data_IF_375274379687
#
_entry.id   IF_375274379687
#
_cell.length_a   1.000
_cell.length_b   1.000
_cell.length_c   1.000
_cell.angle_alpha   90.00
_cell.angle_beta   90.00
_cell.angle_gamma   90.00
#
_symmetry.space_group_name_H-M   'P 1'
#
loop_
_entity.id
_entity.type
_entity.pdbx_description
1 polymer ?
#
# COMPACT_ATOMS: atom_id res chain seq x y z
N UNK A 1 14.49 6.10 -19.23
CA UNK A 1 12.90 5.98 -19.08
C UNK A 1 11.88 6.25 -17.28
N UNK A 2 11.76 7.10 -16.91
CA UNK A 2 11.36 7.15 -15.27
C UNK A 2 9.73 6.78 -15.77
N UNK A 3 9.42 5.92 -14.43
CA UNK A 3 7.74 5.02 -14.87
C UNK A 3 7.20 6.18 -14.12
N UNK A 4 7.50 7.50 -13.91
CA UNK A 4 6.68 8.08 -13.33
C UNK A 4 5.60 9.18 -14.03
N UNK A 5 4.73 9.50 -13.72
CA UNK A 5 3.88 10.23 -15.01
C UNK A 5 2.90 10.90 -13.72
N UNK A 6 3.27 12.00 -14.39
CA UNK A 6 2.70 13.82 -13.67
C UNK A 6 1.18 13.96 -14.26
N UNK A 7 0.45 13.79 -14.13
CA UNK A 7 -1.08 14.23 -14.71
C UNK A 7 -1.21 15.58 -13.89
N UNK A 8 -1.32 16.54 -14.44
CA UNK A 8 -1.71 17.95 -14.31
C UNK A 8 -3.47 18.18 -14.59
N UNK A 9 -4.21 18.25 -14.25
CA UNK A 9 -5.42 17.94 -14.18
C UNK A 9 -6.03 19.38 -14.25
N UNK A 10 -6.98 20.27 -14.93
CA UNK A 10 -7.53 21.00 -14.99
C UNK A 10 -6.79 22.32 -14.67
N UNK A 11 -5.40 22.14 -15.05
CA UNK A 11 -4.44 23.29 -14.63
C UNK A 11 -3.65 23.58 -15.78
N UNK A 12 -3.88 24.26 -17.23
CA UNK A 12 -3.41 24.68 -18.21
C UNK A 12 -2.07 24.91 -17.76
N UNK A 13 -2.17 26.64 -16.79
CA UNK A 13 -1.21 27.01 -16.46
C UNK A 13 0.40 26.56 -16.03
N UNK A 14 0.00 25.99 -15.14
CA UNK A 14 1.21 24.92 -14.39
C UNK A 14 1.68 23.94 -15.67
N UNK A 15 0.59 23.14 -16.30
CA UNK A 15 1.45 22.61 -17.76
C UNK A 15 2.22 23.39 -18.43
N UNK A 16 2.00 24.25 -19.11
CA UNK A 16 2.86 24.99 -20.06
C UNK A 16 3.95 25.41 -19.66
N UNK A 17 3.80 26.25 -18.14
CA UNK A 17 5.23 26.59 -17.27
C UNK A 17 6.33 25.24 -17.19
N UNK A 18 5.80 24.23 -16.32
CA UNK A 18 6.45 22.85 -16.60
C UNK A 18 7.36 22.65 -18.46
N UNK A 19 6.21 22.66 -19.29
CA UNK A 19 6.76 22.47 -20.31
C UNK A 19 7.72 23.17 -21.12
N UNK A 20 7.51 24.55 -21.19
CA UNK A 20 8.13 25.58 -21.39
C UNK A 20 9.85 26.15 -20.60
N UNK A 21 10.10 25.57 -19.40
CA UNK A 21 11.25 25.82 -18.56
C UNK A 21 11.85 24.07 -19.26
N UNK A 22 11.68 23.09 -20.37
CA UNK A 22 12.35 22.42 -20.63
C UNK A 22 13.18 21.85 -19.10
N UNK A 23 12.78 21.64 -18.05
CA UNK A 23 13.57 20.84 -17.28
C UNK A 23 14.04 19.44 -17.55
N UNK A 24 14.63 19.13 -17.19
CA UNK A 24 15.39 17.55 -17.21
C UNK A 24 14.75 17.22 -15.68
N UNK A 25 13.14 16.44 -15.90
CA UNK A 25 12.62 15.79 -15.40
C UNK A 25 12.58 14.17 -14.91
N UNK A 26 12.55 14.27 -13.97
CA UNK A 26 12.62 12.91 -13.50
C UNK A 26 11.00 11.69 -13.83
N UNK A 27 10.19 12.40 -14.11
CA UNK A 27 8.87 12.16 -14.60
C UNK A 27 8.64 12.77 -16.10
N UNK A 28 7.31 11.74 -16.61
CA UNK A 28 6.57 12.25 -17.52
C UNK A 28 5.54 13.20 -17.76
N UNK A 29 4.99 14.12 -18.05
CA UNK A 29 4.10 15.19 -17.83
C UNK A 29 3.58 14.88 -18.73
N UNK A 30 1.67 14.74 -18.27
CA UNK A 30 0.60 14.89 -19.33
C UNK A 30 -0.69 15.51 -18.71
N UNK A 31 -1.12 16.37 -19.41
CA UNK A 31 -2.38 17.45 -19.14
C UNK A 31 -3.82 16.70 -19.38
N UNK A 32 -4.88 16.94 -18.72
CA UNK A 32 -6.09 16.24 -18.71
C UNK A 32 -7.40 17.29 -18.13
N UNK A 33 -7.87 18.22 -19.14
CA UNK A 33 -9.04 18.78 -18.87
C UNK A 33 -10.77 17.99 -18.49
N UNK A 34 -10.55 16.83 -18.64
CA UNK A 34 -12.10 16.27 -18.68
C UNK A 34 -11.84 15.13 -17.55
N UNK A 35 -12.76 14.57 -16.35
CA UNK A 35 -13.10 13.69 -15.77
C UNK A 35 -13.01 12.36 -16.50
N UNK A 36 -13.61 12.00 -17.57
CA UNK A 36 -13.26 11.08 -18.35
C UNK A 36 -12.07 10.88 -19.16
N UNK A 37 -11.61 11.49 -19.38
CA UNK A 37 -9.89 11.46 -20.07
C UNK A 37 -8.83 10.80 -19.11
N UNK A 38 -8.71 11.48 -17.56
CA UNK A 38 -8.22 11.46 -16.16
C UNK A 38 -8.87 9.94 -16.14
N UNK A 39 -9.61 9.23 -16.17
CA UNK A 39 -9.87 7.91 -15.88
C UNK A 39 -9.37 7.17 -16.83
N UNK A 40 -9.13 7.20 -18.17
CA UNK A 40 -9.26 6.40 -19.48
C UNK A 40 -7.30 6.33 -19.18
N UNK A 41 -6.86 7.56 -18.72
CA UNK A 41 -5.07 7.80 -18.66
C UNK A 41 -4.66 6.60 -17.54
N UNK A 42 -5.58 7.12 -16.29
CA UNK A 42 -5.13 6.72 -14.74
C UNK A 42 -5.07 4.85 -15.39
N UNK A 43 -6.22 4.80 -15.83
CA UNK A 43 -6.38 2.96 -15.97
C UNK A 43 -5.13 2.23 -16.71
N UNK A 44 -4.37 2.75 -17.43
CA UNK A 44 -2.98 2.56 -18.07
C UNK A 44 -1.43 3.10 -17.41
N UNK A 45 -1.51 3.26 -16.13
CA UNK A 45 -0.60 3.69 -15.38
C UNK A 45 -0.67 3.34 -13.99
N UNK A 46 0.52 2.59 -13.58
CA UNK A 46 0.37 1.97 -12.16
C UNK A 46 1.82 3.10 -11.68
N UNK A 47 2.33 4.11 -12.11
CA UNK A 47 3.15 4.62 -11.09
C UNK A 47 2.70 6.56 -11.47
N UNK A 48 1.50 7.23 -11.09
CA UNK A 48 0.86 8.30 -11.51
C UNK A 48 0.67 8.97 -9.81
N UNK A 49 1.20 10.41 -10.16
CA UNK A 49 0.53 11.35 -9.33
C UNK A 49 -0.44 12.20 -10.48
N UNK A 50 -0.91 12.56 -9.68
CA UNK A 50 -2.21 13.85 -9.97
C UNK A 50 -2.20 15.37 -9.54
N UNK A 51 -1.90 15.96 -10.41
CA UNK A 51 -1.86 17.58 -9.35
C UNK A 51 -3.03 18.81 -10.20
N UNK A 52 -3.76 19.44 -9.54
CA UNK A 52 -4.22 20.20 -9.53
C UNK A 52 -4.38 21.43 -8.70
N UNK A 53 -4.74 22.62 -8.93
CA UNK A 53 -5.41 23.48 -7.98
C UNK A 53 -6.89 23.98 -7.10
N UNK A 54 -7.05 22.79 -7.29
CA UNK A 54 -8.68 22.24 -6.80
C UNK A 54 -8.62 20.95 -5.81
N UNK A 55 -9.14 21.14 -4.50
CA UNK A 55 -9.31 19.53 -4.71
C UNK A 55 -10.56 18.88 -4.83
N UNK A 56 -10.58 17.64 -5.09
CA UNK A 56 -11.58 16.68 -5.35
C UNK A 56 -11.19 15.13 -4.61
N UNK A 57 -12.50 15.10 -4.06
CA UNK A 57 -12.52 14.55 -2.59
C UNK A 57 -12.67 12.70 -3.77
N UNK A 58 -12.83 12.73 -4.49
CA UNK A 58 -13.16 11.29 -5.52
C UNK A 58 -11.69 10.94 -6.47
N UNK A 59 -10.91 11.68 -5.72
CA UNK A 59 -9.26 11.47 -6.82
C UNK A 59 -8.40 11.35 -6.31
N UNK A 60 -7.86 9.67 -6.15
CA UNK A 60 -7.13 9.19 -5.93
C UNK A 60 -5.50 9.97 -6.38
N UNK A 61 -4.73 9.90 -5.27
CA UNK A 61 -3.14 10.14 -5.68
C UNK A 61 -3.37 11.60 -6.08
N UNK A 62 -4.11 12.56 -5.85
CA UNK A 62 -4.22 13.73 -5.80
C UNK A 62 -3.34 14.56 -4.76
N UNK A 63 -2.36 15.58 -5.53
CA UNK A 63 -1.48 16.81 -4.69
C UNK A 63 -2.36 18.09 -5.10
N UNK A 64 -2.72 18.25 -4.12
CA UNK A 64 -3.46 19.97 -4.09
C UNK A 64 -2.04 20.97 -3.79
N UNK A 65 -2.18 21.78 -5.50
CA UNK A 65 -1.70 22.80 -5.44
C UNK A 65 -2.43 24.18 -4.77
N UNK A 66 -2.26 24.45 -3.55
CA UNK A 66 -3.24 25.52 -3.42
C UNK A 66 -2.49 26.86 -2.63
N UNK A 67 -1.01 26.81 -2.31
CA UNK A 67 0.07 27.56 -1.88
C UNK A 67 0.65 28.14 -3.18
N UNK A 68 0.33 29.33 -3.80
CA UNK A 68 0.30 29.87 -4.79
C UNK A 68 1.21 31.42 -4.62
N UNK A 69 2.14 31.94 -4.65
CA UNK A 69 3.24 31.78 -5.80
C UNK A 69 4.02 30.88 -4.83
N UNK A 70 4.52 30.01 -5.75
CA UNK A 70 5.77 29.09 -5.21
C UNK A 70 7.01 28.72 -6.21
N UNK A 71 8.52 28.78 -6.09
CA UNK A 71 9.29 28.57 -6.49
C UNK A 71 9.45 27.11 -7.14
N UNK A 72 9.72 27.30 -8.82
CA UNK A 72 9.17 26.30 -9.32
C UNK A 72 10.30 24.63 -9.05
N UNK A 73 11.40 25.41 -8.76
CA UNK A 73 12.54 24.13 -8.07
C UNK A 73 11.66 23.74 -6.61
N UNK A 74 11.47 24.38 -6.14
CA UNK A 74 10.45 23.98 -5.38
C UNK A 74 9.54 22.87 -5.02
N UNK A 75 8.68 23.63 -5.92
CA UNK A 75 7.37 22.44 -6.96
C UNK A 75 7.71 21.21 -6.92
N UNK A 76 9.02 21.24 -8.09
CA UNK A 76 9.40 19.68 -8.56
C UNK A 76 9.83 18.91 -7.06
N UNK A 77 10.34 20.03 -6.44
CA UNK A 77 10.94 18.89 -5.17
C UNK A 77 9.64 18.20 -4.27
N UNK A 78 8.79 18.92 -4.36
CA UNK A 78 7.57 18.40 -3.69
C UNK A 78 7.13 17.22 -4.16
N UNK A 79 6.56 17.31 -5.61
CA UNK A 79 6.40 16.72 -7.10
C UNK A 79 7.22 14.92 -6.71
N UNK A 80 8.72 15.26 -6.82
CA UNK A 80 9.08 14.38 -6.55
C UNK A 80 9.27 13.52 -5.29
N UNK A 81 8.74 14.14 -3.74
CA UNK A 81 8.74 13.65 -2.37
C UNK A 81 6.95 12.76 -3.08
N UNK A 82 6.45 13.55 -3.39
CA UNK A 82 4.85 13.13 -3.20
C UNK A 82 4.98 11.41 -4.38
N UNK A 83 5.92 11.30 -5.21
CA UNK A 83 5.72 10.20 -5.58
C UNK A 83 6.98 9.01 -5.41
N UNK A 84 7.84 9.84 -4.17
CA UNK A 84 8.45 8.66 -3.18
C UNK A 84 7.66 8.21 -2.18
N UNK A 85 7.00 8.88 -1.74
CA UNK A 85 5.32 8.67 -0.61
C UNK A 85 4.70 7.63 -1.43
N UNK A 86 4.16 7.62 -2.30
CA UNK A 86 3.27 6.77 -3.34
C UNK A 86 4.51 5.51 -3.53
N UNK A 87 5.18 5.18 -3.83
CA UNK A 87 6.15 4.80 -4.09
C UNK A 87 6.35 3.48 -2.69
N UNK A 88 7.13 4.37 -1.77
CA UNK A 88 6.73 3.71 -0.32
C UNK A 88 5.52 3.13 0.21
N UNK A 89 4.67 3.99 0.10
CA UNK A 89 3.23 3.17 0.19
C UNK A 89 2.87 1.73 -0.77
N UNK A 90 3.02 1.97 -1.99
CA UNK A 90 2.73 0.71 -2.79
C UNK A 90 3.34 -0.43 -2.96
N UNK A 91 4.82 -0.32 -2.26
CA UNK A 91 6.09 -1.37 -1.80
C UNK A 91 5.72 -2.05 -0.50
N UNK A 92 4.46 -1.15 0.64
CA UNK A 92 4.35 -1.54 1.79
C UNK A 92 2.60 -2.71 1.68
N UNK A 93 2.32 -2.41 0.51
CA UNK A 93 0.90 -3.31 0.09
C UNK A 93 0.90 -4.49 0.31
N UNK A 94 0.59 -5.16 1.33
CA UNK A 94 0.68 -7.11 0.60
C UNK A 94 -1.21 -7.28 0.13
N UNK A 95 -1.05 -8.06 -1.08
CA UNK A 95 -2.50 -8.34 -1.05
C UNK A 95 -2.47 -9.95 -0.92
N UNK A 96 -3.69 -10.53 -0.56
CA UNK A 96 -3.82 -11.88 0.05
C UNK A 96 -5.05 -11.66 -0.09
N UNK A 97 -6.10 -13.04 -1.36
CA UNK A 97 -6.94 -13.28 -1.79
C UNK A 97 -7.62 -11.72 -1.93
N UNK A 98 -9.11 -11.46 -0.92
CA UNK A 98 -9.39 -10.20 -0.90
C UNK A 98 -9.22 -9.15 -0.33
N UNK A 99 -7.78 -9.68 0.75
CA UNK A 99 -7.50 -8.53 1.71
C UNK A 99 -5.90 -7.86 1.19
N UNK A 100 -6.17 -6.60 1.50
CA UNK A 100 -5.06 -5.83 1.66
C UNK A 100 -4.13 -5.56 2.50
N UNK A 101 -3.40 -5.90 3.05
CA UNK A 101 -2.29 -5.76 4.62
C UNK A 101 -1.25 -4.08 4.49
N UNK A 102 -1.69 -3.23 5.04
CA UNK A 102 -0.36 -2.50 4.99
C UNK A 102 0.70 -3.07 5.81
N UNK A 103 1.82 -2.92 4.86
CA UNK A 103 3.06 -3.47 6.38
C UNK A 103 2.93 -1.98 6.91
N UNK A 104 3.19 -1.08 6.74
CA UNK A 104 3.19 0.42 7.79
C UNK A 104 2.44 1.05 8.61
N UNK A 105 1.31 0.78 7.64
CA UNK A 105 0.09 1.55 9.10
C UNK A 105 -0.21 -0.24 10.02
N UNK A 106 0.03 -1.24 9.53
CA UNK A 106 -0.37 -2.40 10.34
C UNK A 106 -1.43 -2.65 10.11
N UNK A 107 -2.42 -2.32 9.20
CA UNK A 107 -3.99 -2.40 8.79
C UNK A 107 -4.29 -3.73 7.65
N UNK A 108 -5.42 -4.62 7.78
CA UNK A 108 -5.94 -5.22 7.36
C UNK A 108 -6.80 -4.87 7.11
N UNK A 109 -7.53 -4.93 5.69
CA UNK A 109 -8.12 -4.15 5.24
C UNK A 109 -9.08 -5.22 4.29
N UNK A 110 -10.68 -5.12 4.09
CA UNK A 110 -11.52 -5.58 2.91
C UNK A 110 -12.63 -5.10 2.95
N UNK A 111 -13.14 -4.40 1.84
CA UNK A 111 -13.90 -3.03 1.54
C UNK A 111 -13.60 -1.92 2.45
N UNK A 112 -14.76 -1.66 3.35
CA UNK A 112 -14.79 -0.59 4.32
C UNK A 112 -14.24 -0.83 5.54
N UNK A 113 -14.56 -1.95 5.52
CA UNK A 113 -13.77 -2.53 7.62
C UNK A 113 -12.24 -3.09 7.13
N UNK A 114 -11.70 -2.53 8.15
CA UNK A 114 -10.05 -2.39 8.98
C UNK A 114 -9.86 -3.25 9.88
N UNK A 115 -8.77 -3.90 10.14
CA UNK A 115 -8.06 -4.45 11.41
C UNK A 115 -6.77 -3.90 11.48
N UNK A 116 -6.43 -3.23 12.82
CA UNK A 116 -5.00 -3.29 12.90
C UNK A 116 -4.40 -4.70 13.75
N UNK A 117 -3.66 -4.31 13.29
CA UNK A 117 -2.53 -5.88 13.19
C UNK A 117 -1.27 -5.15 14.17
N UNK A 118 -0.68 -6.13 15.26
CA UNK A 118 0.61 -5.85 15.82
C UNK A 118 1.90 -6.58 14.91
N UNK A 119 2.85 -5.96 15.11
CA UNK A 119 3.88 -6.71 14.43
C UNK A 119 4.29 -8.08 14.13
N UNK A 120 3.98 -8.61 15.48
CA UNK A 120 4.09 -10.27 15.27
C UNK A 120 2.85 -11.02 14.12
N UNK A 121 1.84 -10.36 14.62
CA UNK A 121 0.28 -10.60 13.39
C UNK A 121 0.84 -10.62 11.96
N UNK A 122 1.18 -9.65 11.67
CA UNK A 122 1.94 -9.12 10.93
C UNK A 122 3.06 -10.05 9.87
N UNK A 123 3.85 -9.82 11.01
CA UNK A 123 5.29 -10.85 10.27
C UNK A 123 4.78 -12.53 9.83
N UNK A 124 3.52 -12.89 11.11
CA UNK A 124 2.59 -14.48 11.10
C UNK A 124 2.13 -14.74 9.68
N UNK A 125 1.42 -13.59 9.36
CA UNK A 125 0.42 -13.78 7.76
C UNK A 125 1.68 -13.83 6.72
N UNK A 126 2.91 -12.36 7.15
CA UNK A 126 3.70 -12.72 5.83
C UNK A 126 4.69 -13.59 5.58
N UNK A 127 4.63 -14.72 6.81
CA UNK A 127 5.34 -15.67 6.41
C UNK A 127 4.94 -17.16 5.87
N UNK A 128 3.38 -17.03 6.47
CA UNK A 128 2.09 -17.92 6.39
C UNK A 128 2.21 -17.61 4.64
N UNK A 129 1.52 -16.64 4.25
CA UNK A 129 1.06 -16.20 2.70
C UNK A 129 2.67 -16.90 1.82
N UNK A 130 3.84 -16.57 2.17
CA UNK A 130 5.01 -16.67 1.27
C UNK A 130 5.32 -18.76 0.92
N UNK A 131 4.73 -19.04 2.15
CA UNK A 131 5.15 -20.73 2.67
C UNK A 131 3.60 -21.03 1.14
N UNK A 132 4.26 -22.33 0.72
CA UNK A 132 3.47 -23.08 -0.66
C UNK A 132 2.70 -23.99 0.53
N UNK A 133 3.69 -24.69 1.80
CA UNK A 133 3.23 -25.81 2.41
C UNK A 133 2.48 -25.63 3.56
N UNK A 134 2.31 -25.79 4.59
CA UNK A 134 1.71 -25.87 5.79
C UNK A 134 2.81 -25.60 6.60
N UNK A 135 3.17 -24.18 7.76
CA UNK A 135 4.44 -24.14 8.43
C UNK A 135 3.87 -24.82 9.70
N UNK A 136 4.93 -25.20 10.09
CA UNK A 136 4.95 -25.97 11.31
C UNK A 136 5.04 -24.74 12.92
N UNK A 137 4.52 -25.26 14.38
CA UNK A 137 4.73 -24.13 14.81
C UNK A 137 6.01 -24.29 15.46
N UNK A 138 6.50 -24.94 15.47
CA UNK A 138 8.75 -24.55 15.73
C UNK A 138 9.51 -23.68 14.69
N UNK A 139 8.76 -24.36 13.54
CA UNK A 139 8.61 -23.15 12.45
C UNK A 139 8.71 -21.61 12.25
N UNK A 140 7.38 -21.38 12.77
CA UNK A 140 6.88 -20.01 13.25
C UNK A 140 7.36 -19.31 14.33
N UNK A 141 7.59 -20.54 15.38
CA UNK A 141 8.49 -19.76 16.19
C UNK A 141 9.76 -19.16 16.21
N UNK A 142 10.54 -19.90 15.70
CA UNK A 142 12.39 -20.10 14.72
C UNK A 142 12.56 -18.18 13.93
N UNK A 143 11.17 -18.33 12.53
CA UNK A 143 11.17 -17.69 12.19
C UNK A 143 10.80 -16.59 11.96
N UNK A 144 9.11 -16.10 12.94
CA UNK A 144 8.46 -15.09 13.35
C UNK A 144 8.99 -14.73 14.96
N UNK A 145 9.19 -15.43 15.71
CA UNK A 145 9.80 -15.06 17.37
C UNK A 145 11.25 -14.50 17.74
N UNK A 146 11.91 -15.23 16.10
CA UNK A 146 13.31 -15.07 16.69
C UNK A 146 14.09 -15.47 18.15
N UNK A 147 14.52 -16.66 17.87
CA UNK A 147 15.59 -17.05 19.00
C UNK A 147 15.44 -16.46 20.66
N UNK A 148 14.34 -16.76 21.29
CA UNK A 148 14.16 -16.79 22.43
C UNK A 148 14.03 -17.94 22.79
N UNK A 149 14.92 -19.01 23.03
CA UNK A 149 14.90 -20.15 23.31
C UNK A 149 13.89 -20.82 24.85
N UNK A 150 13.15 -19.72 25.29
CA UNK A 150 12.17 -19.60 26.60
C UNK A 150 10.86 -19.74 26.21
N UNK A 151 10.36 -19.08 24.99
CA UNK A 151 9.31 -19.37 24.45
C UNK A 151 8.87 -20.45 24.58
N UNK A 152 7.43 -20.94 25.30
CA UNK A 152 7.31 -22.05 25.12
C UNK A 152 5.92 -22.06 23.83
N UNK A 153 5.84 -23.27 23.21
CA UNK A 153 4.95 -23.50 21.62
C UNK A 153 3.94 -23.18 22.21
N UNK A 154 3.27 -23.37 23.17
CA UNK A 154 1.92 -22.54 23.82
C UNK A 154 1.63 -21.43 23.68
N UNK A 155 2.82 -20.53 23.34
CA UNK A 155 2.41 -19.36 23.29
C UNK A 155 2.71 -18.68 21.54
N UNK A 156 2.99 -19.75 20.89
CA UNK A 156 2.49 -19.09 19.40
C UNK A 156 1.28 -19.53 19.54
N UNK A 157 1.19 -20.70 19.51
CA UNK A 157 -0.63 -21.23 19.58
C UNK A 157 -1.41 -20.44 19.82
N UNK A 158 -0.91 -20.03 20.98
CA UNK A 158 -1.87 -18.91 21.65
C UNK A 158 -1.97 -17.45 21.07
N UNK A 159 -1.22 -17.30 20.43
CA UNK A 159 -0.98 -15.90 19.29
C UNK A 159 -1.44 -16.17 18.13
N UNK A 160 -1.39 -17.34 17.55
CA UNK A 160 -2.33 -17.43 16.09
C UNK A 160 -3.95 -17.96 16.30
N UNK A 161 -4.12 -18.46 17.61
CA UNK A 161 -5.33 -18.36 18.33
C UNK A 161 -6.10 -17.43 18.25
N UNK A 162 -5.64 -15.81 18.91
CA UNK A 162 -5.94 -14.66 19.11
C UNK A 162 -6.26 -14.32 17.38
N UNK A 163 -5.34 -14.18 17.07
CA UNK A 163 -4.88 -13.56 15.60
C UNK A 163 -6.09 -13.99 14.92
N UNK A 164 -6.51 -15.09 14.58
CA UNK A 164 -7.52 -16.02 14.31
C UNK A 164 -9.08 -15.38 14.51
N UNK A 165 -9.49 -15.31 16.22
CA UNK A 165 -10.46 -15.11 16.52
C UNK A 165 -10.49 -13.27 16.34
N UNK A 166 -9.09 -12.00 16.02
CA UNK A 166 -9.76 -10.93 15.45
C UNK A 166 -10.29 -10.77 14.21
N UNK A 167 -9.80 -11.98 13.14
CA UNK A 167 -9.82 -11.99 11.52
C UNK A 167 -11.63 -12.65 11.41
N UNK A 168 -11.75 -13.14 12.53
CA UNK A 168 -13.46 -13.60 12.53
C UNK A 168 -13.77 -12.41 12.89
N UNK A 169 -13.91 -11.93 14.17
CA UNK A 169 -14.43 -10.99 14.77
C UNK A 169 -15.10 -9.76 14.22
N UNK A 170 -14.03 -9.38 12.70
CA UNK A 170 -13.75 -8.24 12.30
C UNK A 170 -14.29 -8.17 10.93
N UNK A 171 -14.11 -9.88 10.40
CA UNK A 171 -14.50 -10.12 9.06
C UNK A 171 -15.44 -11.11 8.74
N UNK A 172 -15.77 -11.91 10.00
CA UNK A 172 -16.19 -12.93 9.54
C UNK A 172 -16.07 -14.36 8.72
N UNK A 173 -14.54 -14.36 8.55
CA UNK A 173 -13.96 -15.00 8.53
C UNK A 173 -13.01 -15.99 9.16
N UNK A 174 -13.46 -17.38 9.15
CA UNK A 174 -13.15 -18.60 9.36
C UNK A 174 -11.94 -19.24 8.86
N UNK A 175 -11.75 -19.12 7.56
CA UNK A 175 -10.92 -19.67 6.93
C UNK A 175 -9.67 -19.11 6.55
N UNK A 176 -9.09 -17.59 6.75
CA UNK A 176 -8.24 -16.87 6.37
C UNK A 176 -7.05 -17.81 6.84
N UNK A 177 -6.68 -18.33 8.01
CA UNK A 177 -5.90 -19.01 8.38
C UNK A 177 -6.31 -20.69 9.05
N UNK A 178 -5.78 -21.39 8.28
CA UNK A 178 -6.18 -22.93 8.30
C UNK A 178 -5.55 -23.52 9.32
N UNK A 179 -5.80 -24.25 10.18
CA UNK A 179 -5.29 -25.20 11.03
C UNK A 179 -5.12 -26.67 10.05
N UNK A 180 -3.76 -27.26 10.00
CA UNK A 180 -4.04 -28.45 9.54
C UNK A 180 -3.24 -29.23 10.37
N UNK A 181 -3.01 -30.80 10.02
CA UNK A 181 -2.08 -31.66 10.44
C UNK A 181 -0.74 -31.36 10.94
N UNK A 182 -0.57 -30.60 10.19
CA UNK A 182 1.15 -30.75 9.80
C UNK A 182 1.62 -28.63 9.84
N UNK A 183 0.27 -27.89 10.53
CA UNK A 183 0.33 -26.69 10.71
C UNK A 183 -0.19 -25.58 10.52
N UNK A 184 0.36 -24.17 10.14
CA UNK A 184 -0.33 -23.21 9.82
C UNK A 184 -0.32 -22.91 8.42
N UNK A 185 -1.68 -22.59 7.37
CA UNK A 185 -1.09 -21.82 6.29
C UNK A 185 -2.57 -20.69 5.78
N UNK A 186 -2.19 -20.19 5.36
CA UNK A 186 -3.39 -19.56 4.61
C UNK A 186 -4.08 -19.91 3.48
N UNK A 187 -5.37 -19.83 3.73
CA UNK A 187 -6.41 -20.03 2.42
C UNK A 187 -5.65 -19.82 1.34
N UNK A 188 -5.85 -20.10 0.27
CA UNK A 188 -5.60 -19.72 -1.41
C UNK A 188 -6.76 -19.27 -2.14
#
# INVERSE_FOLDING_TARGET
MSDQNLIIYKFNGLYQILEELGLDLNFNITFVNSENSLNDKVKNLNNYLIISNKNYSNIKNLFVLDNAPINIFKLVEKINIEFLKLQFNSQSEMRINNYTIDLNSREMQINNSKLKLTEKEINTITYLSKSNKPVSIDELQEKVWSYQSDIETHTVETHIYRLRKKIVDMFNDNNFILNTNNGYKISK
#
